data_IF_938182124108
#
_entry.id   IF_938182124108
#
_cell.length_a   1.000
_cell.length_b   1.000
_cell.length_c   1.000
_cell.angle_alpha   90.00
_cell.angle_beta   90.00
_cell.angle_gamma   90.00
#
_symmetry.space_group_name_H-M   'P 1'
#
loop_
_entity.id
_entity.type
_entity.pdbx_description
1 polymer ?
#
# COMPACT_ATOMS: atom_id res chain seq x y z
N UNK A 1 64.90 -72.86 13.04
CA UNK A 1 63.64 -71.97 12.02
C UNK A 1 62.50 -71.52 13.12
N UNK A 2 61.98 -69.93 13.41
CA UNK A 2 62.71 -68.63 13.20
C UNK A 2 61.38 -68.34 13.91
N UNK A 3 61.72 -67.00 14.32
CA UNK A 3 60.88 -65.74 14.98
C UNK A 3 59.93 -65.82 15.83
N UNK A 4 58.94 -64.86 16.33
CA UNK A 4 59.39 -63.97 16.78
C UNK A 4 57.53 -63.43 17.92
N UNK A 5 58.36 -62.81 19.14
CA UNK A 5 57.75 -61.52 19.88
C UNK A 5 56.50 -61.75 20.23
N UNK A 6 55.73 -62.07 21.45
CA UNK A 6 55.20 -60.56 22.48
C UNK A 6 54.42 -59.53 22.28
N UNK A 7 53.69 -59.22 22.65
CA UNK A 7 53.30 -58.16 23.18
C UNK A 7 51.86 -58.03 23.89
N UNK A 8 51.81 -57.90 25.25
CA UNK A 8 51.54 -57.05 26.10
C UNK A 8 49.87 -56.34 26.18
N UNK A 9 49.42 -57.19 27.05
CA UNK A 9 48.68 -56.46 28.06
C UNK A 9 48.76 -54.75 28.40
N UNK A 10 47.61 -54.38 27.75
CA UNK A 10 47.13 -52.41 27.26
C UNK A 10 45.92 -52.42 26.92
N UNK A 11 45.23 -53.18 26.88
CA UNK A 11 44.07 -52.46 26.27
C UNK A 11 42.62 -52.65 27.49
N UNK A 12 42.57 -52.55 28.81
CA UNK A 12 41.46 -52.47 29.55
C UNK A 12 41.56 -50.88 30.00
N UNK A 13 41.75 -50.00 29.53
CA UNK A 13 41.96 -49.10 31.02
C UNK A 13 41.28 -48.18 29.45
N UNK A 14 40.44 -48.50 28.33
CA UNK A 14 39.95 -47.48 27.00
C UNK A 14 38.31 -47.69 27.46
N UNK A 15 37.58 -47.97 28.46
CA UNK A 15 36.29 -48.44 28.38
C UNK A 15 35.44 -47.72 29.51
N UNK A 16 36.33 -46.11 29.89
CA UNK A 16 35.70 -45.26 30.79
C UNK A 16 36.09 -44.01 30.65
N UNK A 17 36.05 -43.70 28.95
CA UNK A 17 35.62 -42.31 28.17
C UNK A 17 34.26 -42.27 27.83
N UNK A 18 33.70 -43.41 27.48
CA UNK A 18 32.27 -43.65 26.77
C UNK A 18 31.11 -42.94 27.66
N UNK A 19 31.18 -42.54 28.76
CA UNK A 19 29.78 -41.65 29.94
C UNK A 19 29.76 -40.52 29.67
N UNK A 20 30.75 -39.34 29.73
CA UNK A 20 31.01 -38.20 29.69
C UNK A 20 30.37 -37.23 28.77
N UNK A 21 30.19 -37.75 27.46
CA UNK A 21 29.96 -36.75 26.03
C UNK A 21 28.28 -36.76 25.86
N UNK A 22 27.87 -37.89 26.67
CA UNK A 22 26.36 -37.89 26.07
C UNK A 22 25.44 -37.26 26.96
N UNK A 23 25.72 -36.05 27.12
CA UNK A 23 25.22 -34.64 27.93
C UNK A 23 25.72 -33.50 27.66
N UNK A 24 25.25 -33.51 26.06
CA UNK A 24 25.39 -32.30 25.11
C UNK A 24 23.74 -31.85 25.17
N UNK A 25 22.89 -31.44 25.86
CA UNK A 25 22.12 -30.26 25.27
C UNK A 25 21.27 -30.25 24.28
N UNK A 26 20.47 -31.32 24.16
CA UNK A 26 19.03 -30.92 23.29
C UNK A 26 18.00 -30.27 24.08
N UNK A 27 18.77 -28.64 24.12
CA UNK A 27 17.87 -27.69 24.22
C UNK A 27 16.95 -27.73 22.95
N UNK A 28 15.77 -27.71 23.17
CA UNK A 28 15.39 -27.91 21.72
C UNK A 28 14.45 -26.45 21.81
N UNK A 29 15.32 -25.44 20.98
CA UNK A 29 15.11 -23.83 20.87
C UNK A 29 13.81 -24.37 20.45
N UNK A 30 12.75 -23.49 21.09
CA UNK A 30 11.51 -23.08 20.79
C UNK A 30 11.63 -21.98 19.71
N UNK A 31 12.17 -21.96 18.62
CA UNK A 31 11.83 -20.38 17.56
C UNK A 31 10.73 -20.17 17.78
N UNK A 32 10.47 -18.36 18.81
CA UNK A 32 9.20 -18.02 18.85
C UNK A 32 9.17 -17.49 17.41
N UNK A 33 8.57 -17.72 16.88
CA UNK A 33 8.19 -16.40 15.55
C UNK A 33 8.01 -15.57 16.19
N UNK A 34 8.89 -14.48 15.66
CA UNK A 34 8.72 -13.11 15.93
C UNK A 34 7.39 -12.41 15.10
N UNK A 35 5.96 -12.17 15.46
CA UNK A 35 4.86 -11.76 14.62
C UNK A 35 5.26 -10.29 14.56
N UNK A 36 6.56 -9.73 13.93
CA UNK A 36 6.50 -8.80 12.83
C UNK A 36 5.74 -8.52 11.65
N UNK A 37 4.95 -7.16 12.41
CA UNK A 37 3.64 -7.37 10.90
C UNK A 37 3.86 -7.90 9.51
N UNK A 38 3.39 -8.64 9.04
CA UNK A 38 4.34 -9.22 7.42
C UNK A 38 4.27 -8.01 6.72
N UNK A 39 5.34 -7.51 5.51
CA UNK A 39 5.79 -7.07 4.96
C UNK A 39 4.17 -6.44 4.17
N UNK A 40 3.56 -7.63 3.82
CA UNK A 40 2.34 -7.16 2.94
C UNK A 40 1.37 -6.09 3.82
N UNK A 41 1.35 -6.55 5.28
CA UNK A 41 0.33 -5.65 5.81
C UNK A 41 1.08 -4.10 6.14
N UNK A 42 2.33 -4.11 6.34
CA UNK A 42 2.68 -2.57 5.87
C UNK A 42 2.27 -2.01 4.52
N UNK A 43 2.57 -3.10 3.52
CA UNK A 43 2.72 -2.18 2.22
C UNK A 43 0.88 -1.65 1.88
N UNK A 44 0.30 -3.19 2.65
CA UNK A 44 -1.35 -2.61 2.50
C UNK A 44 -2.17 -1.51 3.23
N UNK A 45 -1.11 -1.05 4.02
CA UNK A 45 -1.57 -0.23 4.98
C UNK A 45 -2.25 1.18 4.48
N UNK A 46 -1.95 1.34 3.11
CA UNK A 46 -2.91 2.62 2.12
C UNK A 46 -4.44 1.96 1.36
N UNK A 47 -4.36 1.02 1.64
CA UNK A 47 -5.48 0.36 0.97
C UNK A 47 -6.93 0.81 1.93
N UNK A 48 -7.74 1.25 0.91
CA UNK A 48 -8.94 2.06 1.51
C UNK A 48 -9.66 3.41 0.85
N UNK A 49 -10.43 3.83 1.42
CA UNK A 49 -10.88 5.20 1.00
C UNK A 49 -10.59 6.75 1.55
N UNK A 50 -10.26 7.47 0.79
CA UNK A 50 -9.39 8.60 1.34
C UNK A 50 -10.27 9.58 0.42
N UNK A 51 -10.57 10.57 1.53
CA UNK A 51 -11.03 11.64 1.45
C UNK A 51 -9.89 12.88 0.99
N UNK A 52 -10.02 13.91 -0.20
CA UNK A 52 -9.14 14.39 -0.26
C UNK A 52 -8.96 15.85 0.11
N UNK A 53 -8.34 16.65 0.38
CA UNK A 53 -7.81 17.77 1.10
C UNK A 53 -8.84 19.10 1.02
N UNK A 54 -9.66 19.02 -0.21
CA UNK A 54 -10.70 19.84 -0.69
C UNK A 54 -11.76 19.25 -0.49
N UNK A 55 -12.13 18.04 -0.31
CA UNK A 55 -13.29 17.54 0.41
C UNK A 55 -14.32 16.90 -0.92
N UNK A 56 -13.35 17.44 -2.03
CA UNK A 56 -14.50 17.15 -3.29
C UNK A 56 -14.53 16.07 -3.94
N UNK A 57 -13.72 14.94 -3.11
CA UNK A 57 -13.73 13.06 -3.96
C UNK A 57 -13.05 12.36 -2.78
N UNK A 58 -13.70 11.11 -2.55
CA UNK A 58 -13.11 10.04 -2.17
C UNK A 58 -12.64 9.08 -3.56
N UNK A 59 -10.87 8.95 -3.12
CA UNK A 59 -10.28 8.11 -3.79
C UNK A 59 -9.82 6.96 -3.20
N UNK A 60 -10.37 5.35 -3.75
CA UNK A 60 -9.99 4.35 -3.51
C UNK A 60 -8.78 3.77 -3.74
N UNK A 61 -8.10 3.06 -2.83
CA UNK A 61 -6.76 2.68 -3.48
C UNK A 61 -7.08 1.21 -3.17
N UNK A 62 -6.51 0.40 -3.91
CA UNK A 62 -7.04 -0.75 -4.27
C UNK A 62 -5.09 -1.47 -4.40
N UNK A 63 -4.80 -2.73 -4.06
CA UNK A 63 -4.04 -3.57 -4.62
C UNK A 63 -3.84 -3.84 -6.14
N UNK A 64 -3.09 -3.66 -6.96
CA UNK A 64 -3.21 -4.33 -8.55
C UNK A 64 -1.55 -4.78 -8.40
N UNK A 65 -1.73 -6.38 -8.08
CA UNK A 65 -0.95 -6.78 -8.42
C UNK A 65 0.21 -6.42 -6.99
N UNK A 66 1.30 -6.31 -7.50
CA UNK A 66 2.40 -5.59 -6.99
C UNK A 66 2.40 -4.56 -6.34
N UNK A 67 1.66 -3.70 -7.13
CA UNK A 67 1.44 -2.58 -7.09
C UNK A 67 0.43 -1.74 -6.72
N UNK A 68 -0.10 -0.68 -6.15
CA UNK A 68 -1.21 -0.28 -5.89
C UNK A 68 -1.60 0.77 -6.86
N UNK A 69 -3.03 0.94 -7.14
CA UNK A 69 -4.09 1.79 -7.89
C UNK A 69 -5.19 2.47 -7.26
N UNK A 70 -5.26 3.89 -7.63
CA UNK A 70 -6.41 4.53 -7.08
C UNK A 70 -7.60 4.56 -8.02
N UNK A 71 -8.83 4.88 -7.93
CA UNK A 71 -9.83 5.39 -8.18
C UNK A 71 -11.10 6.31 -7.81
N UNK A 72 -11.88 6.97 -8.34
CA UNK A 72 -12.73 7.93 -7.62
C UNK A 72 -13.45 7.35 -7.44
N UNK A 73 -13.48 6.99 -6.26
CA UNK A 73 -15.02 6.34 -5.78
C UNK A 73 -16.62 6.82 -5.16
N UNK A 74 -15.93 8.45 -5.20
CA UNK A 74 -17.02 9.43 -4.95
C UNK A 74 -16.32 10.64 -5.36
N UNK A 75 -17.44 11.72 -5.90
CA UNK A 75 -17.25 12.89 -5.90
C UNK A 75 -18.24 14.03 -5.80
N UNK A 76 -18.66 15.44 -4.98
CA UNK A 76 -19.03 16.15 -5.30
C UNK A 76 -19.93 16.15 -5.94
N UNK A 77 -19.32 16.18 -7.12
CA UNK A 77 -20.08 17.44 -8.56
C UNK A 77 -20.39 15.82 -9.62
N UNK A 78 -20.74 14.99 -9.32
CA UNK A 78 -20.64 13.68 -10.40
C UNK A 78 -22.02 13.95 -11.46
N UNK A 79 -22.30 15.08 -11.54
CA UNK A 79 -23.16 15.60 -12.59
C UNK A 79 -22.89 17.22 -13.04
N UNK A 80 -23.28 17.40 -14.10
CA UNK A 80 -22.70 18.94 -14.32
C UNK A 80 -24.34 19.66 -14.05
N UNK A 81 -23.72 21.13 -13.40
CA UNK A 81 -24.82 22.00 -12.76
C UNK A 81 -25.10 23.24 -14.06
N UNK A 82 -26.01 23.51 -14.14
CA UNK A 82 -26.63 25.01 -14.75
C UNK A 82 -25.29 25.60 -15.27
N UNK A 83 -24.39 25.91 -14.52
CA UNK A 83 -23.28 26.47 -14.28
C UNK A 83 -22.11 26.51 -15.61
N UNK A 84 -22.29 25.20 -15.65
CA UNK A 84 -21.99 24.16 -17.11
C UNK A 84 -22.08 24.24 -18.54
N UNK A 85 -23.85 25.06 -18.44
CA UNK A 85 -24.37 25.55 -19.93
C UNK A 85 -25.41 24.61 -19.98
N UNK A 86 -26.40 24.50 -20.60
CA UNK A 86 -28.31 24.31 -21.03
C UNK A 86 -27.79 22.59 -21.60
N UNK A 87 -26.40 22.57 -22.04
CA UNK A 87 -26.04 21.74 -22.84
C UNK A 87 -25.64 20.30 -22.33
N UNK A 88 -25.44 20.60 -21.15
CA UNK A 88 -24.26 20.01 -20.13
C UNK A 88 -25.21 19.80 -19.02
N UNK A 89 -26.45 20.43 -18.40
CA UNK A 89 -26.82 20.43 -16.95
C UNK A 89 -27.51 19.38 -16.82
N UNK A 90 -27.48 18.34 -15.56
CA UNK A 90 -27.86 17.04 -15.45
C UNK A 90 -26.71 16.05 -16.34
N UNK A 91 -26.13 15.89 -16.71
CA UNK A 91 -25.30 15.27 -17.50
C UNK A 91 -24.26 14.73 -16.35
N UNK A 92 -23.84 13.17 -17.00
CA UNK A 92 -22.25 12.98 -15.67
C UNK A 92 -21.15 13.50 -16.23
N UNK A 93 -20.92 13.87 -15.51
CA UNK A 93 -19.12 14.69 -15.25
C UNK A 93 -18.29 13.77 -15.77
N UNK A 94 -17.64 13.72 -17.04
CA UNK A 94 -16.95 13.09 -17.92
C UNK A 94 -15.34 13.89 -17.87
N UNK A 95 -14.34 12.65 -19.08
CA UNK A 95 -13.41 13.17 -19.17
C UNK A 95 -12.99 14.08 -19.88
N UNK A 96 -13.70 15.06 -19.96
CA UNK A 96 -13.82 15.78 -20.87
C UNK A 96 -12.49 16.76 -21.59
N UNK A 97 -11.17 17.00 -20.59
CA UNK A 97 -10.15 17.46 -20.95
C UNK A 97 -9.21 16.26 -21.65
N UNK A 98 -9.40 15.04 -21.78
CA UNK A 98 -8.54 14.02 -22.09
C UNK A 98 -7.67 14.65 -23.69
N UNK A 99 -6.61 14.37 -23.59
CA UNK A 99 -5.78 14.56 -25.21
C UNK A 99 -6.28 13.71 -25.79
N UNK A 100 -6.50 12.61 -25.73
CA UNK A 100 -7.06 11.21 -26.29
C UNK A 100 -8.89 11.88 -26.57
N UNK A 101 -9.34 12.16 -27.91
CA UNK A 101 -10.87 12.22 -27.82
C UNK A 101 -11.68 10.96 -27.76
N UNK A 102 -11.00 9.55 -27.83
CA UNK A 102 -11.32 8.72 -27.60
C UNK A 102 -12.23 8.37 -26.26
N UNK A 103 -11.54 8.59 -24.98
CA UNK A 103 -11.60 8.75 -24.04
C UNK A 103 -12.38 9.99 -23.09
N UNK A 104 -12.34 11.28 -23.69
CA UNK A 104 -13.52 12.07 -23.49
C UNK A 104 -14.54 11.40 -22.76
N UNK A 105 -15.26 10.56 -23.04
CA UNK A 105 -16.78 10.12 -22.50
C UNK A 105 -16.73 9.47 -21.60
N UNK A 106 -15.69 9.30 -21.12
CA UNK A 106 -15.79 8.22 -19.76
C UNK A 106 -16.23 8.99 -18.86
N UNK A 107 -17.04 8.42 -18.21
CA UNK A 107 -17.31 9.05 -16.62
C UNK A 107 -16.27 8.97 -15.70
N UNK A 108 -16.02 10.28 -15.15
CA UNK A 108 -15.08 10.54 -13.71
C UNK A 108 -15.21 9.67 -12.69
N UNK A 109 -16.62 9.03 -12.26
CA UNK A 109 -16.50 8.17 -11.24
C UNK A 109 -16.30 7.00 -11.48
N UNK A 110 -15.38 6.05 -10.61
CA UNK A 110 -14.73 4.75 -11.13
C UNK A 110 -13.54 5.12 -12.32
N UNK A 111 -13.35 6.18 -12.66
CA UNK A 111 -12.07 6.58 -12.99
C UNK A 111 -10.89 6.17 -12.61
N UNK A 112 -9.93 5.25 -13.38
CA UNK A 112 -8.27 5.16 -12.48
C UNK A 112 -7.74 6.12 -12.54
N UNK A 113 -7.00 7.36 -11.43
CA UNK A 113 -6.24 7.85 -11.58
C UNK A 113 -5.00 8.33 -11.02
N UNK A 114 -5.10 7.39 -9.84
CA UNK A 114 -3.14 7.04 -9.75
C UNK A 114 -3.12 5.56 -10.13
N UNK A 115 -1.36 5.39 -10.65
CA UNK A 115 -1.01 4.14 -11.21
C UNK A 115 0.54 3.84 -10.75
N UNK A 116 0.22 2.01 -10.12
CA UNK A 116 1.73 2.03 -10.46
C UNK A 116 2.78 2.48 -8.97
N UNK A 117 1.85 2.99 -7.96
CA UNK A 117 2.44 3.36 -6.40
C UNK A 117 2.91 1.81 -6.18
N UNK A 118 4.45 1.60 -5.30
CA UNK A 118 4.96 0.46 -4.87
C UNK A 118 5.85 0.92 -3.80
N UNK A 119 5.57 -0.32 -2.43
CA UNK A 119 5.64 0.23 -1.46
C UNK A 119 7.52 0.23 -1.38
N UNK A 120 8.22 1.30 -0.68
CA UNK A 120 9.87 0.83 -0.78
C UNK A 120 9.62 1.01 0.83
N UNK A 121 10.05 -0.33 1.04
CA UNK A 121 10.06 -0.41 3.06
C UNK A 121 11.57 0.40 3.50
N UNK A 122 12.97 0.64 2.65
CA UNK A 122 13.55 1.47 3.31
C UNK A 122 12.84 2.68 3.88
N UNK A 123 12.25 3.35 2.96
CA UNK A 123 11.44 4.85 3.23
C UNK A 123 9.70 4.63 4.27
N UNK A 124 9.61 3.27 3.81
CA UNK A 124 7.82 3.99 4.66
C UNK A 124 6.94 4.40 3.69
N UNK A 125 7.22 4.13 2.41
CA UNK A 125 6.51 5.27 1.27
C UNK A 125 5.69 4.27 -0.16
N UNK A 126 4.93 4.95 -0.65
CA UNK A 126 4.77 4.38 -1.92
C UNK A 126 5.26 5.14 -2.38
N UNK A 127 5.68 4.61 -3.81
CA UNK A 127 6.71 5.77 -4.81
C UNK A 127 6.74 5.21 -6.39
N UNK A 128 6.92 5.99 -7.18
CA UNK A 128 6.79 5.06 -8.61
C UNK A 128 5.50 5.55 -9.30
N UNK A 129 4.84 6.36 -8.55
CA UNK A 129 3.16 6.23 -9.25
C UNK A 129 3.05 7.58 -9.83
N UNK A 130 2.09 7.36 -10.44
CA UNK A 130 1.41 8.72 -11.47
C UNK A 130 0.34 8.82 -11.13
N UNK A 131 -0.65 10.23 -11.15
CA UNK A 131 -1.51 10.39 -10.73
C UNK A 131 -2.21 11.29 -12.57
N UNK A 132 -3.18 10.92 -13.05
CA UNK A 132 -3.77 11.55 -14.16
C UNK A 132 -4.86 12.42 -13.28
N UNK A 133 -4.78 13.95 -13.59
CA UNK A 133 -5.09 15.28 -13.62
C UNK A 133 -6.68 15.60 -14.45
N UNK A 134 -7.95 15.18 -14.31
CA UNK A 134 -8.83 15.02 -14.88
C UNK A 134 -9.48 16.85 -15.62
N UNK A 135 -8.60 17.64 -14.55
CA UNK A 135 -8.75 19.13 -14.89
C UNK A 135 -8.49 19.54 -16.06
N UNK A 136 -7.14 19.41 -16.10
CA UNK A 136 -5.79 19.38 -17.50
C UNK A 136 -5.81 18.43 -18.65
N UNK A 137 -6.22 17.24 -18.19
CA UNK A 137 -5.50 16.09 -18.91
C UNK A 137 -4.18 15.61 -18.94
N UNK A 138 -3.58 15.93 -17.70
CA UNK A 138 -2.08 15.59 -17.90
C UNK A 138 -1.70 14.80 -16.69
N UNK A 139 -0.83 13.62 -16.71
CA UNK A 139 -0.37 12.82 -15.94
C UNK A 139 1.10 13.42 -14.98
N UNK A 140 1.09 13.16 -13.85
CA UNK A 140 2.34 14.11 -13.22
C UNK A 140 2.77 12.53 -12.50
N UNK A 141 3.92 12.76 -11.96
CA UNK A 141 4.64 11.61 -10.92
C UNK A 141 4.08 12.39 -9.30
N UNK A 142 3.55 11.14 -8.23
CA UNK A 142 3.47 10.94 -7.00
C UNK A 142 3.92 9.86 -6.66
N UNK A 143 4.16 10.57 -5.02
CA UNK A 143 4.28 9.57 -4.10
C UNK A 143 3.28 9.44 -2.61
N UNK A 144 3.21 8.55 -1.92
CA UNK A 144 2.67 8.90 -0.60
C UNK A 144 3.42 8.19 0.71
N UNK A 145 2.79 8.77 1.75
CA UNK A 145 3.47 8.26 2.78
C UNK A 145 2.34 8.44 3.90
N UNK A 146 1.68 7.59 4.87
CA UNK A 146 1.15 7.69 6.00
C UNK A 146 1.52 8.46 7.17
N UNK A 147 0.95 9.58 7.51
CA UNK A 147 1.83 10.50 8.69
C UNK A 147 0.71 10.22 10.03
N UNK A 148 -0.15 9.19 9.85
CA UNK A 148 -1.16 8.15 10.68
C UNK A 148 -2.33 7.46 10.12
N UNK A 149 -2.66 6.33 10.72
CA UNK A 149 -3.34 5.15 10.19
C UNK A 149 -4.30 6.27 8.90
N UNK A 150 -4.74 6.91 9.86
CA UNK A 150 -5.86 7.90 8.79
C UNK A 150 -5.76 8.91 8.46
N UNK A 151 -4.20 9.76 7.86
CA UNK A 151 -3.78 10.81 7.29
C UNK A 151 -2.71 10.28 6.68
N UNK A 152 -3.06 10.60 5.32
CA UNK A 152 -2.27 9.75 4.60
C UNK A 152 -1.37 11.08 3.58
N UNK A 153 -0.24 11.18 3.10
CA UNK A 153 0.45 12.51 2.49
C UNK A 153 0.45 12.21 1.42
N UNK A 154 0.20 12.68 0.14
CA UNK A 154 0.17 12.74 -1.26
C UNK A 154 0.91 13.84 -1.96
N UNK A 155 1.93 13.65 -2.37
CA UNK A 155 2.87 14.92 -3.33
C UNK A 155 2.70 14.34 -4.61
N UNK A 156 1.83 15.36 -5.58
CA UNK A 156 1.81 15.33 -6.53
C UNK A 156 3.21 16.09 -7.24
N UNK A 157 4.21 15.72 -8.22
CA UNK A 157 5.42 16.73 -8.79
C UNK A 157 5.51 16.60 -10.66
N UNK A 158 5.84 17.46 -11.17
CA UNK A 158 6.11 17.12 -12.54
C UNK A 158 7.95 17.35 -12.50
N UNK A 159 8.60 15.47 -12.94
CA UNK A 159 9.90 15.99 -12.59
C UNK A 159 10.45 15.26 -11.66
N UNK A 160 11.51 16.34 -10.93
CA UNK A 160 11.23 15.72 -9.84
C UNK A 160 10.64 15.81 -8.29
N UNK A 161 10.75 15.76 -7.17
CA UNK A 161 9.64 15.43 -5.97
C UNK A 161 10.17 17.05 -5.56
N UNK A 162 10.80 17.81 -5.75
CA UNK A 162 11.08 18.88 -4.60
C UNK A 162 10.29 20.03 -5.28
N UNK A 163 9.29 19.86 -6.96
CA UNK A 163 8.83 20.89 -7.22
C UNK A 163 7.47 20.10 -7.05
N UNK A 164 6.74 20.16 -6.24
CA UNK A 164 5.60 19.39 -6.11
C UNK A 164 4.66 19.95 -4.59
N UNK A 165 3.02 19.84 -4.33
CA UNK A 165 2.67 20.25 -3.69
C UNK A 165 2.25 18.90 -2.74
N UNK A 166 2.46 18.98 -1.24
CA UNK A 166 1.89 18.23 -0.54
C UNK A 166 0.14 18.48 -0.11
N UNK A 167 -0.47 17.15 -0.40
CA UNK A 167 -1.97 17.25 0.15
C UNK A 167 -1.85 15.99 1.00
N UNK A 168 -2.87 16.41 2.17
CA UNK A 168 -3.46 15.37 2.90
C UNK A 168 -4.85 15.24 2.90
N UNK A 169 -4.63 13.53 2.79
CA UNK A 169 -6.10 12.65 2.63
C UNK A 169 -6.41 12.20 3.82
N UNK A 170 -7.77 12.37 4.35
CA UNK A 170 -8.20 11.83 5.38
C UNK A 170 -8.95 10.28 5.06
N UNK A 171 -8.69 9.36 5.94
CA UNK A 171 -9.23 8.21 5.56
C UNK A 171 -10.56 8.05 6.19
N UNK A 172 -11.67 7.42 5.51
CA UNK A 172 -13.06 7.23 5.60
C UNK A 172 -13.17 5.73 5.31
N UNK A 173 -14.94 5.69 5.62
CA UNK A 173 -15.47 4.60 5.17
C UNK A 173 -16.62 5.07 4.17
N UNK A 174 -16.95 4.04 2.96
CA UNK A 174 -17.54 5.02 2.21
C UNK A 174 -18.86 3.53 2.66
N UNK A 175 -20.28 3.96 2.50
CA UNK A 175 -21.63 3.64 2.88
C UNK A 175 -22.39 3.44 2.02
N UNK A 176 -23.55 3.14 1.91
CA UNK A 176 -24.76 3.21 1.04
C UNK A 176 -25.49 4.83 1.33
N UNK A 177 -25.19 5.87 0.61
CA UNK A 177 -26.15 6.84 0.32
C UNK A 177 -27.39 6.60 1.17
N UNK A 178 -27.70 7.55 2.11
CA UNK A 178 -28.55 7.85 2.97
C UNK A 178 -29.54 9.22 2.12
N UNK A 179 -30.48 9.08 1.77
CA UNK A 179 -30.88 10.52 1.27
C UNK A 179 -30.71 11.74 2.14
N UNK A 180 -30.03 12.52 1.92
CA UNK A 180 -29.82 13.85 2.99
C UNK A 180 -28.03 13.77 3.53
N UNK A 181 -27.72 12.39 3.32
CA UNK A 181 -26.19 12.52 4.15
C UNK A 181 -25.02 11.92 3.24
N UNK A 182 -23.45 12.00 3.32
CA UNK A 182 -22.76 12.12 2.86
C UNK A 182 -22.56 10.64 2.69
N UNK A 183 -21.97 9.87 1.74
CA UNK A 183 -22.21 8.85 1.59
C UNK A 183 -20.90 7.93 2.31
N UNK A 184 -20.36 8.88 3.22
CA UNK A 184 -19.02 8.49 3.87
C UNK A 184 -18.89 8.72 5.08
N UNK A 185 -18.39 7.95 5.88
CA UNK A 185 -18.05 8.58 7.32
C UNK A 185 -16.31 9.05 7.54
N UNK A 186 -16.04 9.73 8.11
CA UNK A 186 -14.59 9.75 8.71
C UNK A 186 -13.95 8.68 9.94
N UNK A 187 -13.19 8.15 9.50
CA UNK A 187 -12.63 7.29 10.35
C UNK A 187 -11.82 8.11 11.57
N UNK A 188 -12.31 8.70 12.18
CA UNK A 188 -11.54 8.91 13.49
C UNK A 188 -10.85 7.97 14.93
N UNK A 189 -9.51 8.37 15.06
CA UNK A 189 -8.94 7.50 15.75
C UNK A 189 -9.52 7.47 16.96
N UNK A 190 -10.38 6.48 17.45
CA UNK A 190 -10.89 5.87 18.74
C UNK A 190 -9.95 5.26 19.52
N UNK A 191 -9.22 5.84 19.99
CA UNK A 191 -8.49 5.08 21.58
C UNK A 191 -8.89 6.26 22.53
#
# INVERSE_FOLDING_TARGET
MSTTLASQRRSCRLWLCALVVLLLAVVSGYAVADNAPGESAAASAIVGDWLVANHGAVIRIQQAGDTFDGYIAWQLHDTYGPEDGPALDGKVVTDRNNPNPALRARPLTGLRLLTGLHYDRADGKWIGGEVYDTDNGRTYHCRVRLASPDRLVFRGYIGIPLFGKNTYWTRVIMRSPVPGELPYVIVGSGH
#
